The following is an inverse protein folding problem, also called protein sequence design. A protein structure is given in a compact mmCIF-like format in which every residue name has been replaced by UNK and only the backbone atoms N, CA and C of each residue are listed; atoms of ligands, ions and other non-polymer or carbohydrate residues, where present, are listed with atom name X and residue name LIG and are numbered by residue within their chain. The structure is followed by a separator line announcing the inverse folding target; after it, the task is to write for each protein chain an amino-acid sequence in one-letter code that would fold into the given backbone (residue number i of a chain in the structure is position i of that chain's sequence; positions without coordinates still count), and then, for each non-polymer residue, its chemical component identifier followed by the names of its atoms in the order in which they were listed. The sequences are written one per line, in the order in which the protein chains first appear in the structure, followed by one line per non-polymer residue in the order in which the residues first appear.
data_IF_908611752162
#
_entry.id   IF_908611752162
#
_cell.length_a   1.000
_cell.length_b   1.000
_cell.length_c   1.000
_cell.angle_alpha   90.00
_cell.angle_beta   90.00
_cell.angle_gamma   90.00
#
_symmetry.space_group_name_H-M   'P 1'
#
loop_
_entity.id
_entity.type
_entity.pdbx_description
1 polymer ?
#
# COMPACT_ATOMS: atom_id res chain seq x y z
N UNK A 1 -33.94 -15.21 31.41
CA UNK A 1 -32.43 -14.56 31.03
C UNK A 1 -31.74 -15.82 30.88
N UNK A 2 -32.12 -16.94 30.26
CA UNK A 2 -31.62 -18.39 30.46
C UNK A 2 -30.65 -18.73 29.48
N UNK A 3 -31.02 -18.02 27.68
CA UNK A 3 -30.52 -18.35 26.85
C UNK A 3 -28.84 -17.63 26.02
N UNK A 4 -28.80 -16.33 27.14
CA UNK A 4 -27.63 -16.01 27.28
C UNK A 4 -26.47 -16.77 28.12
N UNK A 5 -26.97 -17.53 28.96
CA UNK A 5 -26.07 -17.83 29.66
C UNK A 5 -25.75 -18.95 29.56
N UNK A 6 -26.67 -20.13 28.38
CA UNK A 6 -26.36 -21.29 27.82
C UNK A 6 -25.67 -21.19 27.04
N UNK A 7 -25.07 -19.86 26.23
CA UNK A 7 -24.29 -19.47 25.36
C UNK A 7 -22.80 -19.42 25.58
N UNK A 8 -22.89 -18.58 26.83
CA UNK A 8 -21.92 -18.58 27.39
C UNK A 8 -21.01 -19.53 27.83
N UNK A 9 -21.72 -20.59 28.65
CA UNK A 9 -21.23 -21.68 29.36
C UNK A 9 -20.90 -22.76 27.85
N UNK A 10 -21.73 -22.70 26.76
CA UNK A 10 -21.20 -23.59 25.46
C UNK A 10 -19.88 -23.20 24.76
N UNK A 11 -19.82 -21.89 25.04
CA UNK A 11 -18.70 -21.01 24.72
C UNK A 11 -17.22 -21.17 25.45
N UNK A 12 -17.76 -21.50 26.55
CA UNK A 12 -16.26 -21.61 27.35
C UNK A 12 -16.57 -23.28 27.90
N UNK A 13 -17.31 -23.82 27.77
CA UNK A 13 -16.84 -25.59 27.14
C UNK A 13 -16.10 -25.85 26.48
N UNK A 14 -16.62 -25.23 25.24
CA UNK A 14 -15.76 -25.18 23.98
C UNK A 14 -14.22 -24.99 23.65
N UNK A 15 -14.30 -23.55 24.46
CA UNK A 15 -12.47 -23.23 24.78
C UNK A 15 -11.93 -24.39 25.47
N UNK A 16 -12.09 -24.85 26.70
CA UNK A 16 -11.43 -26.00 27.08
C UNK A 16 -11.33 -26.87 26.79
N UNK A 17 -12.26 -27.86 25.80
CA UNK A 17 -12.14 -28.83 24.76
C UNK A 17 -10.88 -28.38 24.07
N UNK A 18 -11.07 -27.76 23.34
CA UNK A 18 -10.04 -26.94 22.45
C UNK A 18 -8.96 -26.87 23.01
N UNK A 19 -8.44 -26.16 24.22
CA UNK A 19 -7.47 -26.09 24.86
C UNK A 19 -7.06 -27.39 25.63
N UNK A 20 -7.48 -28.23 26.02
CA UNK A 20 -6.96 -29.20 26.50
C UNK A 20 -6.65 -30.44 25.00
N UNK A 21 -7.37 -30.11 23.64
CA UNK A 21 -7.20 -30.95 22.72
C UNK A 21 -5.68 -30.26 21.94
N UNK A 22 -5.48 -28.53 22.42
CA UNK A 22 -4.34 -28.41 21.80
C UNK A 22 -3.35 -28.79 22.21
N UNK A 23 -3.12 -28.77 23.85
CA UNK A 23 -2.44 -28.79 24.61
C UNK A 23 -1.85 -30.30 24.87
N UNK A 24 -2.49 -31.13 24.38
CA UNK A 24 -2.15 -32.54 24.14
C UNK A 24 -1.58 -32.88 22.75
N UNK A 25 -1.98 -32.44 21.58
CA UNK A 25 -1.29 -32.68 20.16
C UNK A 25 -0.28 -31.68 19.82
N UNK A 26 0.13 -30.91 20.76
CA UNK A 26 1.40 -30.03 21.50
C UNK A 26 2.25 -30.30 22.07
N UNK A 27 2.01 -31.16 22.50
CA UNK A 27 3.13 -32.17 23.84
C UNK A 27 3.57 -33.27 22.64
N UNK A 28 2.64 -33.96 21.89
CA UNK A 28 2.65 -34.92 21.00
C UNK A 28 3.61 -34.36 19.86
N UNK A 29 3.32 -33.27 19.34
CA UNK A 29 4.11 -32.51 18.40
C UNK A 29 5.82 -32.24 18.69
N UNK A 30 5.85 -32.06 19.45
CA UNK A 30 6.95 -31.66 20.16
C UNK A 30 8.14 -32.88 20.74
N UNK A 31 7.50 -34.03 20.54
CA UNK A 31 8.37 -35.35 21.14
C UNK A 31 8.15 -35.76 19.62
N UNK A 32 8.30 -35.07 18.94
CA UNK A 32 8.05 -35.96 17.14
C UNK A 32 7.36 -36.81 16.87
N UNK A 33 6.03 -37.20 17.69
CA UNK A 33 4.71 -37.95 17.42
C UNK A 33 3.86 -37.84 16.51
N UNK A 34 3.97 -37.91 15.58
CA UNK A 34 3.09 -37.77 14.54
C UNK A 34 1.71 -38.57 14.22
N UNK A 35 0.96 -38.27 15.28
CA UNK A 35 -0.33 -38.98 15.38
C UNK A 35 -1.73 -38.05 15.20
N UNK A 36 -2.62 -39.08 14.89
CA UNK A 36 -4.28 -37.85 14.57
C UNK A 36 -4.24 -36.92 15.00
N UNK A 37 -4.02 -36.85 16.88
CA UNK A 37 -4.17 -35.58 17.39
C UNK A 37 -3.12 -34.81 16.82
N UNK A 38 -1.65 -34.52 16.72
CA UNK A 38 -0.30 -33.47 16.02
C UNK A 38 -1.36 -33.07 14.72
N UNK A 39 -1.99 -34.03 13.69
CA UNK A 39 -2.46 -33.60 12.50
C UNK A 39 -3.54 -32.17 12.65
N UNK A 40 -4.13 -33.13 13.68
CA UNK A 40 -5.28 -31.93 13.78
C UNK A 40 -4.93 -30.53 14.58
N UNK A 41 -3.78 -30.69 15.51
CA UNK A 41 -3.22 -29.20 15.67
C UNK A 41 -2.59 -28.44 14.87
N UNK A 42 -2.01 -29.09 13.67
CA UNK A 42 -1.49 -28.45 12.73
C UNK A 42 -2.23 -28.20 11.94
N UNK A 43 -3.45 -28.49 11.36
CA UNK A 43 -4.82 -28.27 10.49
C UNK A 43 -5.08 -27.07 11.25
N UNK A 44 -5.55 -26.93 12.55
CA UNK A 44 -6.37 -25.80 13.26
C UNK A 44 -5.60 -24.42 13.38
N UNK A 45 -3.98 -24.43 13.46
CA UNK A 45 -2.57 -24.18 13.24
C UNK A 45 -2.65 -23.29 11.89
N UNK A 46 -2.42 -24.28 10.95
CA UNK A 46 -2.59 -24.19 9.71
C UNK A 46 -3.74 -23.29 9.14
N UNK A 47 -5.49 -23.23 9.44
CA UNK A 47 -6.24 -23.04 9.25
C UNK A 47 -5.79 -21.50 9.42
N UNK A 48 -5.56 -21.18 10.93
CA UNK A 48 -5.82 -19.85 11.30
C UNK A 48 -4.53 -18.73 11.07
N UNK A 49 -3.76 -19.42 10.46
CA UNK A 49 -2.65 -19.18 9.53
C UNK A 49 -3.15 -18.70 8.34
N UNK A 50 -3.69 -19.03 7.18
CA UNK A 50 -4.17 -19.40 5.82
C UNK A 50 -5.13 -17.94 6.28
N UNK A 51 -6.20 -18.01 7.41
CA UNK A 51 -7.13 -16.71 7.24
C UNK A 51 -6.48 -15.52 7.59
N UNK A 52 -5.38 -15.43 8.88
CA UNK A 52 -5.04 -14.18 8.74
C UNK A 52 -4.10 -14.15 7.32
N UNK A 53 -3.39 -14.73 6.62
CA UNK A 53 -3.09 -14.65 5.03
C UNK A 53 -4.05 -14.18 4.33
N UNK A 54 -5.20 -14.50 4.52
CA UNK A 54 -5.97 -13.52 3.33
C UNK A 54 -6.58 -12.63 3.69
N UNK A 55 -6.56 -12.06 5.62
CA UNK A 55 -7.31 -10.80 6.13
C UNK A 55 -6.07 -10.21 5.26
N UNK A 56 -4.95 -10.27 5.81
CA UNK A 56 -3.38 -9.21 5.19
C UNK A 56 -3.92 -8.77 3.21
N UNK A 57 -3.95 -10.52 2.82
CA UNK A 57 -4.52 -10.10 1.18
C UNK A 57 -5.19 -9.08 1.05
N UNK A 58 -6.90 -9.18 1.93
CA UNK A 58 -7.45 -8.42 2.18
C UNK A 58 -7.52 -6.47 1.93
N UNK A 59 -6.83 -6.70 2.70
CA UNK A 59 -6.13 -5.27 3.00
C UNK A 59 -5.77 -4.57 2.24
N UNK A 60 -4.62 -5.43 1.47
CA UNK A 60 -3.66 -5.10 -0.33
C UNK A 60 -4.77 -4.75 -1.35
N UNK A 61 -5.65 -5.41 -1.32
CA UNK A 61 -6.36 -5.29 -2.03
C UNK A 61 -7.37 -4.19 -2.33
N UNK A 62 -7.82 -3.19 -1.24
CA UNK A 62 -8.61 -2.20 -0.92
C UNK A 62 -8.46 -1.01 -1.39
N UNK A 63 -7.16 -0.75 -2.07
CA UNK A 63 -6.88 0.71 -2.66
C UNK A 63 -6.85 0.86 -4.14
N UNK A 64 -8.26 0.44 -4.66
CA UNK A 64 -8.42 0.82 -6.24
C UNK A 64 -9.58 2.65 -5.84
N UNK A 65 -9.05 3.48 -6.14
CA UNK A 65 -9.56 4.64 -6.37
C UNK A 65 -11.08 4.53 -6.83
N UNK A 66 -12.02 4.58 -5.92
CA UNK A 66 -13.38 4.79 -6.48
C UNK A 66 -13.30 5.91 -7.22
N UNK A 67 -13.65 5.77 -9.07
CA UNK A 67 -13.47 6.66 -9.69
C UNK A 67 -14.58 7.41 -9.83
N UNK A 68 -14.65 8.47 -9.04
CA UNK A 68 -16.05 9.29 -8.77
C UNK A 68 -16.00 9.82 -9.79
N UNK A 69 -16.93 10.05 -10.70
CA UNK A 69 -16.40 11.09 -12.32
C UNK A 69 -16.63 12.60 -11.66
N UNK A 70 -15.33 13.21 -11.30
CA UNK A 70 -15.15 14.31 -11.00
C UNK A 70 -15.77 15.53 -12.43
N UNK A 71 -16.73 15.86 -11.98
CA UNK A 71 -17.17 17.19 -13.18
C UNK A 71 -15.93 18.12 -13.59
N UNK A 72 -15.43 18.46 -14.22
CA UNK A 72 -14.06 18.69 -15.01
C UNK A 72 -14.33 20.71 -15.00
N UNK A 73 -15.12 20.82 -14.75
CA UNK A 73 -15.45 22.24 -14.42
C UNK A 73 -14.93 22.74 -12.83
N UNK A 74 -15.48 22.26 -12.05
CA UNK A 74 -15.21 22.45 -11.01
C UNK A 74 -13.58 22.57 -10.35
N UNK A 75 -12.68 21.91 -10.83
CA UNK A 75 -11.42 22.12 -10.25
C UNK A 75 -10.18 23.72 -11.17
N UNK A 76 -11.37 24.08 -12.24
CA UNK A 76 -10.37 25.38 -12.83
C UNK A 76 -10.83 27.11 -12.15
N UNK A 77 -11.87 26.93 -11.12
CA UNK A 77 -11.91 27.68 -10.45
C UNK A 77 -11.17 28.29 -8.98
N UNK A 78 -10.55 27.06 -8.59
CA UNK A 78 -9.87 26.94 -7.04
C UNK A 78 -8.40 27.41 -7.52
N UNK A 79 -7.94 27.17 -8.88
CA UNK A 79 -6.35 26.84 -9.21
C UNK A 79 -6.13 28.80 -9.40
N UNK A 80 -7.09 29.57 -9.62
CA UNK A 80 -7.10 30.86 -10.17
C UNK A 80 -6.74 31.93 -8.77
N UNK A 81 -7.49 31.23 -7.67
CA UNK A 81 -7.42 32.64 -6.59
C UNK A 81 -5.98 32.48 -5.74
N UNK A 82 -5.06 31.53 -5.89
CA UNK A 82 -4.01 31.23 -5.26
C UNK A 82 -2.69 32.32 -5.50
N UNK A 83 -3.39 32.98 -6.54
CA UNK A 83 -1.51 33.31 -7.78
C UNK A 83 -1.54 34.62 -7.57
N UNK A 84 -1.84 35.57 -6.42
CA UNK A 84 -2.21 36.96 -6.09
C UNK A 84 -2.08 37.36 -5.31
N UNK A 85 -0.64 37.13 -5.04
CA UNK A 85 0.19 38.14 -3.92
C UNK A 85 1.93 38.72 -3.70
N UNK A 86 1.66 39.59 -4.21
CA UNK A 86 3.18 40.12 -4.54
C UNK A 86 3.90 40.29 -2.78
N UNK A 87 4.89 39.60 -2.13
CA UNK A 87 5.88 40.43 -1.23
C UNK A 87 7.18 40.29 -1.18
N UNK A 88 8.08 41.48 -2.26
CA UNK A 88 9.33 41.03 -1.69
C UNK A 88 9.92 41.03 -0.40
N UNK A 89 10.51 40.53 0.28
CA UNK A 89 12.02 40.63 1.08
C UNK A 89 13.60 39.68 0.68
N UNK A 90 14.20 40.24 0.27
CA UNK A 90 15.82 39.92 0.23
C UNK A 90 16.07 39.00 1.53
N UNK A 91 17.32 37.82 1.53
CA UNK A 91 18.26 37.61 1.93
C UNK A 91 18.68 36.32 2.28
N UNK A 92 19.60 36.05 1.69
CA UNK A 92 20.93 34.82 2.19
C UNK A 92 20.00 33.18 1.94
N UNK A 93 20.58 33.16 0.84
CA UNK A 93 22.09 32.35 0.58
C UNK A 93 22.53 31.09 0.26
N UNK A 94 21.87 30.26 -0.63
CA UNK A 94 22.53 29.11 -0.76
C UNK A 94 23.02 28.89 -2.59
N UNK A 95 24.08 29.28 -2.93
CA UNK A 95 24.51 29.10 -4.63
C UNK A 95 24.31 27.59 -4.59
N UNK A 96 23.94 27.00 -5.79
CA UNK A 96 23.74 27.14 -7.53
C UNK A 96 23.05 26.39 -7.81
N UNK A 97 21.96 27.61 -8.83
CA UNK A 97 21.63 26.96 -10.41
C UNK A 97 20.06 26.33 -10.43
N UNK A 98 18.96 27.58 -9.98
CA UNK A 98 18.12 27.66 -10.16
C UNK A 98 18.47 28.61 -11.64
N UNK A 99 18.63 27.50 -12.55
CA UNK A 99 18.34 27.69 -13.97
C UNK A 99 17.04 27.76 -14.44
N UNK A 100 16.90 28.85 -14.64
CA UNK A 100 15.34 28.54 -15.57
C UNK A 100 16.17 28.55 -17.06
N UNK A 101 16.75 27.50 -17.16
CA UNK A 101 17.17 26.82 -18.89
C UNK A 101 15.74 25.80 -19.34
N UNK A 102 15.39 25.80 -20.39
CA UNK A 102 15.10 24.69 -20.81
C UNK A 102 15.30 22.93 -20.51
N UNK A 103 14.40 22.42 -20.69
CA UNK A 103 14.77 20.89 -19.59
C UNK A 103 15.53 20.62 -20.66
N UNK A 104 17.15 20.09 -20.30
CA UNK A 104 18.06 19.65 -21.20
C UNK A 104 17.83 17.68 -21.05
N UNK A 105 18.07 17.30 -22.10
CA UNK A 105 17.82 15.95 -22.42
C UNK A 105 18.35 15.09 -21.41
N UNK A 106 19.50 15.89 -20.61
CA UNK A 106 20.48 14.96 -19.50
C UNK A 106 19.22 15.17 -18.42
N UNK A 107 18.58 16.10 -17.86
CA UNK A 107 18.21 16.09 -16.68
C UNK A 107 16.72 15.29 -17.10
N UNK A 108 16.02 14.90 -18.18
CA UNK A 108 14.53 14.40 -18.24
C UNK A 108 15.58 13.23 -18.59
N UNK A 109 16.63 12.53 -18.97
CA UNK A 109 16.96 11.28 -18.79
C UNK A 109 17.40 10.92 -17.24
N UNK A 110 17.80 12.23 -16.37
CA UNK A 110 17.52 11.17 -14.95
C UNK A 110 16.46 11.06 -14.23
N UNK A 111 15.39 12.36 -14.78
CA UNK A 111 13.64 11.79 -14.29
C UNK A 111 13.69 10.76 -14.88
N UNK A 112 14.16 10.30 -15.34
CA UNK A 112 12.93 9.09 -16.06
C UNK A 112 13.88 7.78 -15.68
N UNK A 113 14.84 7.77 -15.12
CA UNK A 113 15.51 6.76 -14.61
C UNK A 113 14.62 7.04 -12.95
N UNK A 114 15.03 8.06 -12.52
CA UNK A 114 14.52 8.31 -11.19
C UNK A 114 12.62 7.73 -11.06
N UNK A 115 11.85 8.23 -11.98
CA UNK A 115 10.52 7.13 -11.84
C UNK A 115 10.73 6.00 -11.93
N UNK A 116 11.35 5.23 -12.61
CA UNK A 116 11.96 3.84 -12.95
C UNK A 116 12.22 3.48 -11.54
N UNK A 117 13.27 4.06 -10.76
CA UNK A 117 13.59 3.27 -9.45
C UNK A 117 12.50 3.18 -8.35
N UNK A 118 11.83 4.41 -8.39
CA UNK A 118 10.51 4.60 -7.84
C UNK A 118 9.33 3.32 -7.90
N UNK A 119 9.29 3.52 -9.21
CA UNK A 119 8.13 1.88 -9.68
C UNK A 119 8.75 0.58 -9.27
N UNK A 120 9.81 0.34 -9.60
CA UNK A 120 10.59 -1.15 -8.90
C UNK A 120 10.33 -0.98 -7.98
N UNK A 121 10.71 0.26 -6.90
CA UNK A 121 10.71 -0.33 -5.08
C UNK A 121 9.30 -0.18 -4.59
N UNK A 122 7.93 0.26 -5.93
CA UNK A 122 7.20 -0.15 -4.88
C UNK A 122 6.34 0.98 -4.63
N UNK A 123 7.23 1.99 -4.67
CA UNK A 123 7.06 3.61 -4.28
C UNK A 123 5.45 4.12 -4.60
N UNK A 124 5.93 4.10 -5.97
CA UNK A 124 4.20 4.50 -7.17
C UNK A 124 3.66 3.46 -7.81
N UNK A 125 2.34 3.52 -8.30
CA UNK A 125 1.44 2.63 -8.57
C UNK A 125 2.06 3.12 -10.56
N UNK A 126 1.22 1.77 -11.09
CA UNK A 126 1.67 1.70 -12.77
C UNK A 126 1.17 2.86 -13.29
N UNK A 127 -0.07 3.66 -12.92
CA UNK A 127 -0.99 4.29 -13.91
C UNK A 127 -0.02 5.91 -13.38
N UNK A 128 0.55 6.25 -12.35
CA UNK A 128 1.27 7.50 -12.35
C UNK A 128 2.54 7.22 -13.10
N UNK A 129 3.54 6.25 -12.86
CA UNK A 129 4.90 5.62 -13.72
C UNK A 129 4.47 5.76 -15.38
N UNK A 130 3.20 5.45 -16.26
CA UNK A 130 2.99 5.70 -17.24
C UNK A 130 2.30 7.29 -17.51
N UNK A 131 1.81 7.78 -16.73
CA UNK A 131 1.61 9.27 -17.12
C UNK A 131 2.97 9.91 -16.80
N UNK A 132 3.41 9.84 -16.18
CA UNK A 132 5.18 10.50 -15.23
C UNK A 132 6.03 10.26 -16.79
N UNK A 133 6.27 9.20 -17.26
CA UNK A 133 7.15 8.41 -18.29
C UNK A 133 6.53 8.87 -19.93
N UNK A 134 5.34 9.05 -20.02
CA UNK A 134 4.81 9.52 -21.06
C UNK A 134 5.04 10.94 -21.03
N UNK A 135 5.31 11.82 -19.70
CA UNK A 135 4.91 13.23 -19.83
C UNK A 135 6.92 13.96 -20.56
N UNK A 136 7.54 13.25 -19.67
CA UNK A 136 9.29 13.21 -19.72
C UNK A 136 9.33 12.79 -21.12
N UNK A 137 8.28 12.28 -21.72
CA UNK A 137 8.85 11.63 -23.37
C UNK A 137 8.44 12.33 -24.33
N UNK A 138 7.16 13.43 -23.96
CA UNK A 138 6.91 14.35 -24.93
C UNK A 138 7.77 15.30 -24.54
N UNK A 139 8.08 15.31 -22.96
CA UNK A 139 9.52 16.62 -22.98
C UNK A 139 10.41 16.59 -23.77
N UNK A 140 11.50 15.36 -23.90
CA UNK A 140 12.30 15.31 -24.92
C UNK A 140 11.92 14.93 -26.25
N UNK A 141 10.85 15.12 -26.81
CA UNK A 141 10.51 15.14 -27.82
C UNK A 141 10.28 16.65 -28.58
N UNK A 142 9.65 16.84 -27.34
CA UNK A 142 9.04 18.77 -27.81
C UNK A 142 11.09 19.58 -28.41
N UNK A 143 11.66 18.96 -27.61
CA UNK A 143 13.45 19.40 -27.31
C UNK A 143 13.77 18.79 -28.41
N UNK A 144 13.93 17.84 -28.61
CA UNK A 144 14.04 17.26 -29.71
C UNK A 144 13.92 17.58 -31.74
N UNK A 145 12.52 17.83 -31.40
CA UNK A 145 12.19 18.59 -32.24
C UNK A 145 12.44 19.65 -32.72
N UNK A 146 13.02 20.76 -31.71
CA UNK A 146 13.77 22.23 -32.07
C UNK A 146 14.93 22.54 -32.58
#
# INVERSE_FOLDING_TARGET
MDAIQIYWNNSVDFAHFVGAYMQKGSLDLLEGNINQDTIGVLLVLGGILLVLLLIIISMFKRSKPVERPVDMMASLTMQSVINSAPTDVSAYGSEDGAGTGEPDLKTIEADMKAVKELYTAGRINADLYISESRNLYEAAKALYSR
#
